data_IF_703652484180
#
_entry.id   IF_703652484180
#
_cell.length_a   1.000
_cell.length_b   1.000
_cell.length_c   1.000
_cell.angle_alpha   90.00
_cell.angle_beta   90.00
_cell.angle_gamma   90.00
#
_symmetry.space_group_name_H-M   'P 1'
#
loop_
_entity.id
_entity.type
_entity.pdbx_description
1 polymer ?
#
# COMPACT_ATOMS: atom_id res chain seq x y z
N UNK A 1 11.21 20.12 -37.18
CA UNK A 1 11.14 20.62 -35.24
C UNK A 1 12.40 19.89 -35.11
N UNK A 2 13.25 20.20 -34.13
CA UNK A 2 14.48 20.05 -33.59
C UNK A 2 14.87 18.23 -33.88
N UNK A 3 15.79 18.07 -34.10
CA UNK A 3 15.38 16.43 -33.31
C UNK A 3 15.36 16.19 -31.56
N UNK A 4 16.20 17.12 -31.09
CA UNK A 4 15.71 16.87 -29.44
C UNK A 4 14.64 17.25 -28.86
N UNK A 5 13.59 18.07 -29.62
CA UNK A 5 12.29 18.10 -28.95
C UNK A 5 11.09 16.88 -29.36
N UNK A 6 12.06 16.47 -30.60
CA UNK A 6 11.12 14.95 -31.22
C UNK A 6 11.22 13.91 -29.98
N UNK A 7 12.77 13.60 -29.74
CA UNK A 7 13.47 12.83 -28.63
C UNK A 7 12.05 12.79 -27.69
N UNK A 8 12.48 13.94 -27.09
CA UNK A 8 11.17 14.67 -25.66
C UNK A 8 10.18 14.07 -25.58
N UNK A 9 9.33 15.08 -26.78
CA UNK A 9 7.90 14.20 -26.94
C UNK A 9 7.81 12.56 -27.18
N UNK A 10 8.29 12.34 -27.84
CA UNK A 10 8.41 10.23 -28.08
C UNK A 10 8.47 9.76 -26.91
N UNK A 11 9.12 10.32 -25.74
CA UNK A 11 9.36 9.74 -24.59
C UNK A 11 8.43 9.91 -23.70
N UNK A 12 7.58 11.32 -23.60
CA UNK A 12 6.72 11.72 -23.05
C UNK A 12 5.61 10.49 -23.08
N UNK A 13 5.46 10.36 -24.98
CA UNK A 13 3.72 9.63 -25.30
C UNK A 13 4.30 8.35 -24.97
N UNK A 14 5.43 7.81 -25.06
CA UNK A 14 5.97 6.36 -24.71
C UNK A 14 5.66 5.96 -23.14
N UNK A 15 5.83 7.21 -21.90
CA UNK A 15 6.09 6.99 -20.90
C UNK A 15 4.41 6.68 -20.62
N UNK A 16 3.34 7.60 -20.74
CA UNK A 16 1.71 7.71 -20.78
C UNK A 16 1.08 6.63 -21.18
N UNK A 17 1.63 6.26 -22.65
CA UNK A 17 1.26 4.71 -23.04
C UNK A 17 1.76 3.72 -22.31
N UNK A 18 2.69 3.70 -21.86
CA UNK A 18 3.31 2.70 -21.21
C UNK A 18 2.79 2.45 -19.34
N UNK A 19 2.45 3.69 -18.46
CA UNK A 19 1.57 3.88 -17.49
C UNK A 19 0.03 3.33 -17.73
N UNK A 20 -0.77 3.83 -19.05
CA UNK A 20 -1.91 3.36 -19.45
C UNK A 20 -1.86 1.51 -19.67
N UNK A 21 -0.67 1.31 -20.32
CA UNK A 21 -1.18 -0.42 -20.33
C UNK A 21 -0.84 -1.02 -18.95
N UNK A 22 0.39 -0.27 -18.26
CA UNK A 22 0.50 -0.82 -16.75
C UNK A 22 -0.78 -1.24 -16.50
N UNK A 23 -1.59 0.45 -16.05
CA UNK A 23 -2.89 0.30 -15.01
C UNK A 23 -3.91 -0.94 -15.64
N UNK A 24 -3.95 -0.65 -17.35
CA UNK A 24 -4.97 -2.13 -17.59
C UNK A 24 -4.97 -3.47 -16.93
N UNK A 25 -3.63 -3.82 -17.23
CA UNK A 25 -2.48 -5.42 -17.22
C UNK A 25 -3.22 -5.05 -15.28
N UNK A 26 -2.92 -4.04 -14.16
CA UNK A 26 -3.09 -4.43 -12.85
C UNK A 26 -4.30 -4.47 -12.34
N UNK A 27 -5.19 -3.49 -13.40
CA UNK A 27 -6.52 -3.99 -13.28
C UNK A 27 -7.07 -5.31 -13.79
N UNK A 28 -6.95 -5.31 -14.54
CA UNK A 28 -7.19 -7.17 -14.88
C UNK A 28 -6.58 -8.12 -13.96
N UNK A 29 -5.72 -8.10 -13.42
CA UNK A 29 -4.95 -9.31 -12.49
C UNK A 29 -5.39 -9.04 -10.94
N UNK A 30 -5.68 -7.83 -10.69
CA UNK A 30 -5.70 -7.28 -9.10
C UNK A 30 -6.97 -6.89 -8.39
N UNK A 31 -7.77 -6.53 -9.57
CA UNK A 31 -8.87 -6.16 -9.03
C UNK A 31 -10.07 -6.87 -8.18
N UNK A 32 -10.14 -7.89 -9.49
CA UNK A 32 -11.38 -8.74 -8.93
C UNK A 32 -10.69 -9.91 -7.10
N UNK A 33 -9.19 -9.98 -7.31
CA UNK A 33 -8.71 -10.57 -6.38
C UNK A 33 -8.58 -9.53 -5.19
N UNK A 34 -8.38 -7.95 -5.09
CA UNK A 34 -8.52 -7.33 -4.40
C UNK A 34 -9.85 -7.10 -3.70
N UNK A 35 -11.16 -7.15 -4.70
CA UNK A 35 -12.53 -7.12 -3.88
C UNK A 35 -12.85 -8.35 -3.41
N UNK A 36 -12.46 -9.37 -3.61
CA UNK A 36 -12.65 -10.50 -3.05
C UNK A 36 -12.50 -10.64 -1.48
N UNK A 37 -10.81 -10.01 -1.37
CA UNK A 37 -9.81 -10.23 -0.16
C UNK A 37 -10.83 -9.05 0.87
N UNK A 38 -11.48 -8.52 0.36
CA UNK A 38 -12.51 -6.74 1.12
C UNK A 38 -13.10 -7.13 1.57
N UNK A 39 -14.04 -8.17 1.10
CA UNK A 39 -14.98 -8.94 1.21
C UNK A 39 -15.03 -10.14 2.37
N UNK A 40 -13.86 -10.24 2.18
CA UNK A 40 -13.23 -11.35 3.31
C UNK A 40 -13.30 -11.01 4.51
N UNK A 41 -12.64 -9.86 4.90
CA UNK A 41 -11.90 -9.11 5.66
C UNK A 41 -13.54 -8.62 6.38
N UNK A 42 -14.43 -7.57 5.50
CA UNK A 42 -15.59 -7.37 6.32
C UNK A 42 -16.21 -8.36 6.60
N UNK A 43 -16.64 -9.63 6.33
CA UNK A 43 -17.52 -10.78 6.79
C UNK A 43 -16.07 -11.18 7.88
N UNK A 44 -15.04 -11.52 7.91
CA UNK A 44 -14.73 -11.53 9.43
C UNK A 44 -14.67 -10.47 10.97
N UNK A 45 -14.72 -9.48 9.82
CA UNK A 45 -14.78 -8.48 11.14
C UNK A 45 -16.60 -8.31 11.39
N UNK A 46 -17.47 -8.74 10.90
CA UNK A 46 -18.86 -8.65 10.77
C UNK A 46 -18.53 -9.33 12.26
N UNK A 47 -18.52 -10.90 11.65
CA UNK A 47 -18.44 -12.42 12.56
C UNK A 47 -18.03 -11.65 14.00
N UNK A 48 -16.82 -11.21 13.87
CA UNK A 48 -16.38 -10.92 15.65
C UNK A 48 -17.27 -9.67 16.17
N UNK A 49 -17.04 -9.01 15.65
CA UNK A 49 -18.60 -7.78 16.20
C UNK A 49 -19.49 -8.24 16.68
N UNK A 50 -20.04 -9.18 15.92
CA UNK A 50 -21.42 -9.62 16.50
C UNK A 50 -21.28 -11.30 17.82
N UNK A 51 -20.01 -11.78 17.57
CA UNK A 51 -19.38 -12.65 18.43
C UNK A 51 -19.35 -12.56 19.63
N UNK A 52 -18.22 -11.42 19.54
CA UNK A 52 -17.69 -10.51 20.97
C UNK A 52 -18.92 -8.88 21.61
N UNK A 53 -20.15 -9.05 20.96
CA UNK A 53 -21.24 -7.98 21.28
C UNK A 53 -19.99 -6.66 21.05
N UNK A 54 -19.43 -6.15 20.23
CA UNK A 54 -18.74 -5.30 20.23
C UNK A 54 -19.31 -3.76 19.90
N UNK A 55 -19.52 -2.95 20.51
CA UNK A 55 -20.11 -1.45 19.77
C UNK A 55 -19.09 -0.98 18.99
N UNK A 56 -20.16 -0.29 18.16
CA UNK A 56 -19.23 0.68 17.06
C UNK A 56 -18.21 1.77 17.37
N UNK A 57 -18.08 1.86 18.55
CA UNK A 57 -16.88 3.26 19.50
C UNK A 57 -15.98 1.72 19.83
N UNK A 58 -16.19 0.78 20.44
CA UNK A 58 -15.21 0.08 20.88
C UNK A 58 -14.87 -0.56 19.23
N UNK A 59 -14.98 -1.07 18.17
CA UNK A 59 -14.44 -1.70 16.88
C UNK A 59 -13.67 -0.38 16.57
N UNK A 60 -14.02 0.76 16.49
CA UNK A 60 -13.04 1.75 15.97
C UNK A 60 -11.99 2.16 16.81
N UNK A 61 -12.08 1.87 18.15
CA UNK A 61 -10.63 1.80 18.84
C UNK A 61 -9.84 0.47 19.09
N UNK A 62 -10.94 -0.51 18.64
CA UNK A 62 -10.16 -1.77 18.35
C UNK A 62 -9.12 -1.56 17.23
N UNK A 63 -9.57 -1.18 15.49
CA UNK A 63 -9.16 -1.40 14.71
C UNK A 63 -8.12 -0.36 14.61
N UNK A 64 -8.14 0.97 15.43
CA UNK A 64 -7.25 2.29 15.67
C UNK A 64 -5.44 1.66 16.26
N UNK A 65 -6.48 0.59 16.99
CA UNK A 65 -5.11 0.36 18.12
C UNK A 65 -4.59 -0.97 17.27
N UNK A 66 -5.25 -1.64 16.84
CA UNK A 66 -4.35 -2.73 15.99
C UNK A 66 -3.64 -2.31 14.69
N UNK A 67 -3.81 -1.22 13.80
CA UNK A 67 -3.41 -0.25 12.79
C UNK A 67 -1.90 -0.05 13.66
N UNK A 68 -2.12 1.09 14.65
CA UNK A 68 -1.02 1.49 15.51
C UNK A 68 0.01 0.64 16.12
N UNK A 69 -0.17 -0.53 16.48
CA UNK A 69 0.46 -1.82 16.61
C UNK A 69 1.27 -2.53 15.42
N UNK A 70 0.53 -2.44 14.44
CA UNK A 70 1.58 -2.94 13.29
C UNK A 70 3.02 -2.80 13.33
N UNK A 71 3.64 -1.41 13.21
CA UNK A 71 5.23 -0.90 13.27
C UNK A 71 5.83 -1.75 14.74
N UNK A 72 5.21 -2.16 15.86
CA UNK A 72 5.43 -2.35 17.09
C UNK A 72 5.68 -3.94 16.82
N UNK A 73 4.67 -4.78 16.09
CA UNK A 73 5.18 -6.26 16.10
C UNK A 73 6.13 -6.63 15.46
N UNK A 74 6.82 -6.03 15.00
CA UNK A 74 8.26 -6.59 14.14
C UNK A 74 9.64 -5.76 15.31
N UNK A 75 8.79 -5.30 16.43
CA UNK A 75 10.23 -5.36 17.28
C UNK A 75 10.75 -3.75 17.16
N UNK A 76 11.61 -3.05 18.14
CA UNK A 76 12.29 -2.44 18.39
C UNK A 76 12.85 -1.51 17.00
N UNK A 77 12.15 -0.84 16.47
CA UNK A 77 12.44 -0.61 15.02
C UNK A 77 13.72 0.86 15.17
N UNK A 78 13.47 1.77 16.32
CA UNK A 78 13.89 2.53 16.40
C UNK A 78 15.75 2.60 17.46
N UNK A 79 16.27 1.49 17.17
CA UNK A 79 16.98 1.45 18.06
C UNK A 79 18.41 1.41 16.64
N UNK A 80 19.98 1.48 16.97
CA UNK A 80 20.91 1.70 16.16
C UNK A 80 20.79 0.64 14.57
N UNK A 81 20.65 -0.21 14.72
CA UNK A 81 20.47 -1.47 13.90
C UNK A 81 19.05 -0.92 13.06
N UNK A 82 17.91 -0.53 13.22
CA UNK A 82 16.90 -0.11 12.75
C UNK A 82 16.94 0.97 12.50
N UNK A 83 18.16 2.01 12.91
CA UNK A 83 17.77 3.67 12.41
C UNK A 83 18.97 3.86 11.13
N UNK A 84 19.81 2.72 11.31
CA UNK A 84 21.13 2.22 10.19
C UNK A 84 20.31 1.85 9.07
N UNK A 85 19.27 1.04 9.25
CA UNK A 85 18.82 -0.13 7.92
C UNK A 85 17.76 1.16 7.51
N UNK A 86 17.07 2.02 8.23
CA UNK A 86 16.43 3.14 7.69
C UNK A 86 17.35 4.34 7.18
N UNK A 87 18.55 4.85 7.76
CA UNK A 87 19.36 5.46 6.27
C UNK A 87 19.76 5.01 5.39
N UNK A 88 19.87 3.80 5.61
CA UNK A 88 20.31 3.24 4.06
C UNK A 88 18.57 3.18 3.04
N UNK A 89 17.86 2.95 3.25
CA UNK A 89 16.67 3.11 2.53
C UNK A 89 16.10 4.11 2.27
N UNK A 90 16.79 5.11 3.13
CA UNK A 90 16.71 6.84 2.19
C UNK A 90 17.79 6.73 1.23
N UNK A 91 19.00 6.71 1.65
CA UNK A 91 20.06 6.91 1.08
C UNK A 91 20.07 6.24 -0.47
N UNK A 92 19.36 4.79 -0.26
CA UNK A 92 19.12 4.11 -1.51
C UNK A 92 17.65 4.66 -2.71
N UNK A 93 17.06 5.52 -1.68
CA UNK A 93 15.59 5.65 -2.40
C UNK A 93 14.66 4.78 -2.52
N UNK A 94 14.76 3.37 -1.56
CA UNK A 94 13.86 2.44 -1.84
C UNK A 94 12.44 2.68 -1.10
N UNK A 95 12.44 3.39 0.42
CA UNK A 95 12.18 4.03 1.57
C UNK A 95 11.71 5.68 1.54
N UNK A 96 10.62 6.71 1.31
CA UNK A 96 10.86 7.61 1.54
C UNK A 96 9.84 7.74 3.38
#
# INVERSE_FOLDING_TARGET
>A
MKRQNVRTLSLIVCTFTYLLVGAAIFDALESDHEGKQHKTLIYIEDMLVRKYNMSADDRKIWQTVVIKMVPHRAGTQWKFTGAFYFATTVLTTIGE
#
